data_IF_254090592669
#
_entry.id   IF_254090592669
#
_cell.length_a   1.000
_cell.length_b   1.000
_cell.length_c   1.000
_cell.angle_alpha   90.00
_cell.angle_beta   90.00
_cell.angle_gamma   90.00
#
_symmetry.space_group_name_H-M   'P 1'
#
loop_
_entity.id
_entity.type
_entity.pdbx_description
1 polymer ?
#
# COMPACT_ATOMS: atom_id res chain seq x y z
N UNK A 1 15.68 18.03 2.23
CA UNK A 1 16.80 17.46 1.89
C UNK A 1 16.75 16.19 3.20
N UNK A 2 16.83 17.25 4.38
CA UNK A 2 16.86 16.09 5.80
C UNK A 2 15.88 15.25 5.70
N UNK A 3 14.45 15.26 5.29
CA UNK A 3 13.40 14.43 5.84
C UNK A 3 13.98 12.92 4.21
N UNK A 4 14.19 13.23 3.52
CA UNK A 4 14.67 12.41 2.68
C UNK A 4 15.78 11.21 2.95
N UNK A 5 16.62 11.61 4.10
CA UNK A 5 18.03 11.06 4.42
C UNK A 5 17.49 10.27 5.45
N UNK A 6 16.65 10.76 6.51
CA UNK A 6 15.42 10.06 7.49
C UNK A 6 15.11 8.68 6.67
N UNK A 7 14.53 9.06 5.88
CA UNK A 7 13.21 8.24 5.09
C UNK A 7 14.07 6.75 4.75
N UNK A 8 15.07 7.62 4.08
CA UNK A 8 16.80 6.46 3.33
C UNK A 8 16.69 5.63 4.40
N UNK A 9 17.42 5.66 5.74
CA UNK A 9 17.58 5.27 6.59
C UNK A 9 16.74 4.15 7.53
N UNK A 10 15.61 5.13 7.56
CA UNK A 10 14.22 4.03 8.24
C UNK A 10 14.00 2.75 7.30
N UNK A 11 14.20 3.21 5.91
CA UNK A 11 13.79 2.06 5.08
C UNK A 11 14.74 1.02 5.10
N UNK A 12 16.23 0.98 5.29
CA UNK A 12 17.29 0.03 5.55
C UNK A 12 17.55 -0.16 7.05
N UNK A 13 17.37 0.50 7.70
CA UNK A 13 18.03 0.37 9.17
C UNK A 13 16.93 -0.78 9.86
N UNK A 14 17.66 -2.04 11.15
CA UNK A 14 17.31 -2.69 12.04
C UNK A 14 15.96 -1.92 12.52
N UNK A 15 15.57 -2.87 13.75
CA UNK A 15 14.21 -2.38 14.66
C UNK A 15 13.01 -1.70 14.64
N UNK A 16 12.22 -2.37 13.90
CA UNK A 16 10.87 -1.94 13.55
C UNK A 16 10.09 -1.63 14.63
N UNK A 17 10.28 -1.70 16.02
CA UNK A 17 9.31 -1.07 17.21
C UNK A 17 9.97 0.25 17.60
N UNK A 18 11.29 0.49 17.74
CA UNK A 18 11.80 1.57 18.30
C UNK A 18 12.40 2.38 16.90
N UNK A 19 13.87 1.92 15.76
CA UNK A 19 14.54 3.01 15.53
C UNK A 19 13.55 3.68 14.09
N UNK A 20 13.13 2.96 13.57
CA UNK A 20 12.45 3.07 12.63
C UNK A 20 11.15 3.74 12.74
N UNK A 21 9.80 3.62 13.98
CA UNK A 21 9.54 4.48 13.94
C UNK A 21 9.74 5.83 14.26
N UNK A 22 11.06 5.67 15.07
CA UNK A 22 11.12 7.16 15.25
C UNK A 22 11.96 8.09 14.63
N UNK A 23 12.65 7.55 13.57
CA UNK A 23 13.12 8.09 12.19
C UNK A 23 11.87 8.79 11.37
N UNK A 24 10.77 8.52 11.34
CA UNK A 24 9.65 8.45 11.02
C UNK A 24 8.83 9.64 11.65
N UNK A 25 8.96 9.51 13.49
CA UNK A 25 8.17 10.54 13.91
C UNK A 25 9.16 11.99 13.52
N UNK A 26 10.85 11.85 13.75
CA UNK A 26 11.57 13.29 13.37
C UNK A 26 11.12 14.05 12.10
N UNK A 27 10.39 13.13 10.86
CA UNK A 27 10.20 13.29 9.61
C UNK A 27 8.52 14.02 9.84
N UNK A 28 7.81 14.43 11.12
CA UNK A 28 6.85 14.48 11.08
C UNK A 28 5.80 13.54 11.11
N UNK A 29 5.70 12.27 10.93
CA UNK A 29 4.79 11.32 10.59
C UNK A 29 4.16 11.36 11.86
N UNK A 30 2.90 11.30 12.40
CA UNK A 30 2.14 10.80 14.00
C UNK A 30 1.93 9.49 14.17
N UNK A 31 3.06 9.01 14.65
CA UNK A 31 2.57 7.52 15.11
C UNK A 31 2.56 7.22 16.33
N UNK A 32 1.51 6.25 16.57
CA UNK A 32 1.34 6.07 18.18
C UNK A 32 2.29 5.36 18.96
N UNK A 33 1.79 4.49 19.72
CA UNK A 33 2.43 3.78 20.78
C UNK A 33 2.34 2.33 20.07
N UNK A 34 3.72 1.64 20.91
CA UNK A 34 3.64 0.10 20.40
C UNK A 34 3.57 0.01 18.80
N UNK A 35 4.06 0.91 17.51
CA UNK A 35 3.82 0.69 16.43
C UNK A 35 5.37 -0.31 15.42
N UNK A 36 4.55 -1.19 14.77
CA UNK A 36 6.05 -2.58 14.10
C UNK A 36 5.36 -1.41 12.73
N UNK A 37 7.06 -0.92 12.25
CA UNK A 37 7.19 -0.91 10.52
C UNK A 37 8.33 -1.55 10.44
N UNK A 38 8.10 -2.49 9.70
CA UNK A 38 8.59 -3.25 8.69
C UNK A 38 9.57 -2.67 8.12
N UNK A 39 10.94 -3.41 7.86
CA UNK A 39 11.99 -2.85 6.73
C UNK A 39 11.46 -2.46 5.19
N UNK A 40 12.01 -1.85 4.82
CA UNK A 40 11.28 -1.31 3.08
C UNK A 40 10.19 -0.69 3.12
N UNK A 41 9.69 -0.27 4.50
CA UNK A 41 8.18 0.72 4.37
C UNK A 41 9.05 1.79 3.67
N UNK A 42 7.91 2.38 3.01
CA UNK A 42 7.94 3.61 2.40
C UNK A 42 7.12 4.75 2.65
N UNK A 43 7.16 5.99 3.54
CA UNK A 43 6.24 6.92 4.41
C UNK A 43 6.44 7.73 3.30
N UNK A 44 5.71 8.37 2.67
CA UNK A 44 5.98 10.09 1.81
C UNK A 44 7.06 10.46 2.20
N UNK A 45 7.65 11.12 1.47
CA UNK A 45 9.16 11.33 1.76
C UNK A 45 8.83 13.21 1.49
N UNK A 46 7.54 13.94 0.83
CA UNK A 46 7.34 14.96 0.74
C UNK A 46 6.29 15.70 1.98
N UNK A 47 5.23 15.10 2.02
CA UNK A 47 4.47 15.44 3.55
C UNK A 47 3.96 14.03 4.14
N UNK A 48 5.68 14.00 4.58
CA UNK A 48 5.04 13.19 6.07
C UNK A 48 4.56 12.95 7.10
N UNK A 49 4.05 14.27 7.36
CA UNK A 49 3.32 14.52 8.17
C UNK A 49 1.77 14.70 7.83
N UNK A 50 1.61 14.38 6.87
CA UNK A 50 0.10 14.18 6.63
C UNK A 50 -0.51 12.25 6.53
N UNK A 51 0.40 11.78 7.46
CA UNK A 51 0.46 10.37 7.73
C UNK A 51 0.43 9.83 9.32
N UNK A 52 -1.19 9.64 9.72
CA UNK A 52 -1.24 8.99 11.02
C UNK A 52 -1.09 7.56 10.90
N UNK A 53 -0.72 7.07 12.10
CA UNK A 53 -0.52 5.43 12.59
C UNK A 53 -0.75 5.62 13.91
N UNK A 54 -1.86 5.19 14.17
CA UNK A 54 -2.63 4.85 15.53
C UNK A 54 -2.05 3.36 16.25
N UNK A 55 -2.39 3.45 17.60
CA UNK A 55 -1.70 2.09 18.52
C UNK A 55 -1.68 0.80 18.35
N UNK A 56 -0.59 0.19 18.24
CA UNK A 56 -0.63 -1.46 18.47
C UNK A 56 -0.49 -1.89 16.85
N UNK A 57 -0.46 -0.95 16.14
CA UNK A 57 -0.80 -1.19 14.52
C UNK A 57 0.59 -1.56 13.58
N UNK A 58 0.59 -2.56 12.79
CA UNK A 58 2.00 -2.92 12.34
C UNK A 58 1.82 -2.91 10.43
N UNK A 59 2.81 -2.38 10.33
CA UNK A 59 2.26 -2.44 8.55
C UNK A 59 4.32 -2.80 8.02
N UNK A 60 3.75 -3.80 7.54
CA UNK A 60 4.62 -4.71 7.62
C UNK A 60 5.21 -4.48 5.95
N UNK A 61 6.14 -5.56 5.39
CA UNK A 61 7.49 -5.16 4.25
C UNK A 61 7.04 -5.27 2.74
N UNK A 62 7.90 -3.82 2.44
CA UNK A 62 7.86 -3.07 1.54
C UNK A 62 6.21 -2.37 1.05
N UNK A 63 5.58 -2.01 2.34
CA UNK A 63 4.38 -1.27 1.90
C UNK A 63 4.89 0.08 1.75
N UNK A 64 3.87 1.15 0.68
CA UNK A 64 3.96 2.03 0.40
C UNK A 64 3.04 2.65 0.83
N UNK A 65 2.95 3.60 1.84
CA UNK A 65 1.74 5.08 2.10
C UNK A 65 2.33 6.46 1.14
N UNK A 66 1.56 6.68 0.63
CA UNK A 66 1.48 7.69 -0.66
C UNK A 66 0.62 8.96 0.15
N UNK A 67 0.95 10.19 0.53
CA UNK A 67 0.46 11.45 0.81
C UNK A 67 -0.43 12.48 -0.26
N UNK A 68 0.60 12.12 -1.40
CA UNK A 68 0.86 12.87 -2.80
C UNK A 68 0.60 12.60 -3.99
N UNK A 69 -0.29 12.85 -5.15
CA UNK A 69 -0.11 11.50 -6.36
C UNK A 69 0.32 12.78 -7.13
N UNK A 70 1.21 12.99 -8.74
CA UNK A 70 1.29 14.12 -9.50
C UNK A 70 0.97 13.50 -10.32
N UNK A 71 -0.21 14.36 -11.51
CA UNK A 71 -0.65 13.83 -12.29
C UNK A 71 -0.70 14.30 -13.89
N UNK A 72 1.04 15.67 -13.92
CA UNK A 72 1.39 15.89 -14.79
C UNK A 72 1.34 17.20 -14.89
N UNK A 73 2.33 17.77 -15.47
CA UNK A 73 2.49 19.16 -15.91
C UNK A 73 1.15 20.30 -16.00
N UNK A 74 -0.19 20.09 -16.22
CA UNK A 74 -1.34 20.77 -16.49
C UNK A 74 -2.21 20.45 -15.77
N UNK A 75 -2.25 19.46 -13.95
CA UNK A 75 -2.80 19.06 -13.34
C UNK A 75 -2.19 19.41 -11.66
N UNK A 76 -3.14 20.07 -10.82
CA UNK A 76 -2.31 20.62 -9.31
C UNK A 76 -1.93 19.02 -9.01
N UNK A 77 -0.99 19.01 -8.65
CA UNK A 77 -0.63 18.37 -7.16
C UNK A 77 -1.70 17.54 -6.28
N UNK A 78 -2.27 16.67 -5.89
CA UNK A 78 -3.16 16.36 -5.27
C UNK A 78 -2.03 15.72 -4.24
N UNK A 79 -2.40 16.21 -2.93
CA UNK A 79 -2.14 16.09 -1.47
C UNK A 79 -3.32 15.59 -0.72
N UNK A 80 -2.88 14.62 -0.39
CA UNK A 80 -4.11 13.64 1.16
C UNK A 80 -3.76 13.87 2.12
N UNK A 81 -4.33 13.17 2.82
CA UNK A 81 -4.38 12.84 4.02
C UNK A 81 -4.51 10.94 4.35
N UNK A 82 -3.47 10.26 4.68
CA UNK A 82 -3.54 9.05 5.58
C UNK A 82 -3.62 8.68 6.88
N UNK A 83 -4.71 8.54 7.44
CA UNK A 83 -5.35 7.73 9.00
C UNK A 83 -5.36 6.07 8.62
N UNK A 84 -4.17 5.61 9.76
CA UNK A 84 -4.34 4.41 9.86
C UNK A 84 -4.52 4.42 11.58
N UNK A 85 -5.78 3.53 11.66
CA UNK A 85 -6.68 3.46 13.22
C UNK A 85 -5.66 2.94 14.01
N UNK A 86 -6.03 2.46 14.98
CA UNK A 86 -4.83 1.47 16.17
C UNK A 86 -5.74 0.16 15.83
N UNK A 87 -4.54 -0.32 16.68
CA UNK A 87 -4.57 -2.25 16.45
C UNK A 87 -4.75 -2.79 14.67
N UNK A 88 -4.57 -1.88 13.81
CA UNK A 88 -4.61 -2.28 12.35
C UNK A 88 -3.54 -3.00 12.03
N UNK A 89 -4.18 -4.18 10.57
CA UNK A 89 -2.64 -5.06 9.66
C UNK A 89 -2.39 -4.50 8.92
N UNK A 90 -1.28 -4.06 8.49
CA UNK A 90 -0.87 -3.62 6.89
C UNK A 90 -0.10 -4.99 6.23
N UNK A 91 -0.73 -5.83 5.45
CA UNK A 91 -0.22 -7.15 4.97
C UNK A 91 0.99 -6.72 4.36
N UNK A 92 2.07 -7.14 3.47
CA UNK A 92 3.23 -6.81 2.94
C UNK A 92 2.86 -6.68 1.28
N UNK A 93 3.81 -5.44 1.13
CA UNK A 93 3.45 -5.18 -0.49
C UNK A 93 2.24 -4.31 -0.97
N UNK A 94 1.74 -3.58 0.09
CA UNK A 94 -0.02 -3.31 0.06
C UNK A 94 0.82 -1.20 -1.01
N UNK A 95 -0.23 -0.96 -0.97
CA UNK A 95 -0.47 0.78 -1.52
C UNK A 95 -1.31 1.40 -0.91
N UNK A 96 -0.75 2.50 -0.26
CA UNK A 96 -1.73 2.71 0.16
C UNK A 96 -1.88 4.54 -0.51
N UNK A 97 -3.32 4.77 -0.59
CA UNK A 97 -3.26 6.14 -1.25
C UNK A 97 -3.76 7.18 -1.07
N UNK A 98 -3.84 8.89 -1.68
CA UNK A 98 -3.82 9.70 -0.31
C UNK A 98 -5.23 9.64 -0.10
N UNK A 99 -5.51 10.42 0.73
CA UNK A 99 -7.05 10.60 1.14
C UNK A 99 -7.59 8.96 2.01
N UNK A 100 -6.92 8.18 2.39
CA UNK A 100 -7.58 7.09 3.09
C UNK A 100 -7.98 7.20 4.55
N UNK A 101 -8.84 6.36 4.93
CA UNK A 101 -9.13 6.45 6.02
C UNK A 101 -9.39 4.48 7.02
N UNK A 102 -8.28 3.85 7.22
CA UNK A 102 -8.51 2.51 7.84
C UNK A 102 -8.63 2.78 9.37
N UNK A 103 -10.20 2.26 9.46
CA UNK A 103 -10.43 2.05 11.24
C UNK A 103 -10.05 0.73 11.70
N UNK A 104 -10.13 1.39 12.95
CA UNK A 104 -9.38 0.60 14.34
C UNK A 104 -10.30 -1.15 13.93
N UNK A 105 -8.80 -1.91 14.10
CA UNK A 105 -9.09 -3.42 13.97
C UNK A 105 -8.92 -3.73 12.49
N UNK A 106 -8.89 -2.77 11.79
CA UNK A 106 -8.81 -3.50 10.28
C UNK A 106 -7.29 -4.05 9.65
N UNK A 107 -7.84 -5.13 8.65
CA UNK A 107 -6.26 -6.13 8.26
C UNK A 107 -6.71 -5.54 6.95
N UNK A 108 -5.33 -5.23 6.34
CA UNK A 108 -5.11 -5.42 4.58
C UNK A 108 -4.63 -6.42 4.67
N UNK A 109 -5.00 -7.18 3.63
CA UNK A 109 -4.03 -8.59 2.94
C UNK A 109 -2.98 -8.06 2.09
N UNK A 110 -1.99 -8.57 2.00
CA UNK A 110 -0.87 -8.12 1.42
C UNK A 110 -0.97 -8.25 -0.13
N UNK A 111 -0.32 -7.45 -0.84
CA UNK A 111 -0.69 -7.08 -2.28
C UNK A 111 -1.68 -6.26 -2.57
N UNK A 112 -2.52 -5.82 -1.59
CA UNK A 112 -4.05 -4.76 -1.93
C UNK A 112 -3.72 -3.24 -2.10
N UNK A 113 -3.81 -2.39 -2.88
CA UNK A 113 -3.86 -1.17 -3.30
C UNK A 113 -5.15 -0.38 -2.78
N UNK A 114 -5.05 -0.10 -1.55
CA UNK A 114 -6.17 0.61 -0.53
C UNK A 114 -6.35 2.47 -1.41
N UNK A 115 -7.09 2.58 -2.27
CA UNK A 115 -8.15 3.82 -2.68
C UNK A 115 -9.06 4.53 -2.03
N UNK A 116 -9.40 4.01 -1.25
CA UNK A 116 -10.88 4.11 -0.43
C UNK A 116 -10.96 3.66 1.43
N UNK A 117 -11.72 4.32 1.83
CA UNK A 117 -12.05 4.41 3.25
C UNK A 117 -12.08 2.66 3.61
N UNK A 118 -11.40 2.47 4.96
CA UNK A 118 -11.65 0.77 5.38
C UNK A 118 -12.41 0.47 6.43
N UNK A 119 -13.37 0.36 6.61
CA UNK A 119 -14.10 0.40 8.14
C UNK A 119 -13.93 -0.56 9.18
N UNK A 120 -13.98 0.01 10.27
CA UNK A 120 -13.11 -1.02 11.37
C UNK A 120 -13.52 -2.25 11.41
N UNK A 121 -12.62 -3.14 12.31
CA UNK A 121 -12.95 -4.25 11.98
C UNK A 121 -12.98 -5.33 10.81
N UNK A 122 -12.46 -4.81 9.74
CA UNK A 122 -12.75 -5.27 8.77
C UNK A 122 -11.58 -6.22 8.04
N UNK A 123 -11.68 -7.54 7.45
CA UNK A 123 -10.63 -7.80 6.59
C UNK A 123 -10.73 -7.17 5.07
N UNK A 124 -9.79 -6.63 4.37
CA UNK A 124 -9.89 -5.54 3.20
C UNK A 124 -9.07 -6.45 2.15
N UNK A 125 -9.03 -6.76 1.21
CA UNK A 125 -8.20 -6.54 -0.10
C UNK A 125 -8.79 -7.45 -1.21
N UNK A 126 -8.60 -7.75 -2.14
CA UNK A 126 -8.22 -8.39 -3.01
C UNK A 126 -8.72 -10.02 -3.32
N UNK A 127 -9.81 -10.85 -4.28
CA UNK A 127 -9.76 -12.25 -4.25
C UNK A 127 -8.59 -12.33 -4.19
N UNK A 128 -8.22 -13.81 -4.35
CA UNK A 128 -7.09 -14.75 -4.44
C UNK A 128 -7.09 -14.88 -5.99
N UNK A 129 -5.82 -14.32 -6.43
CA UNK A 129 -5.75 -14.25 -7.93
C UNK A 129 -5.74 -15.53 -8.53
N UNK A 130 -6.09 -15.14 -9.47
CA UNK A 130 -6.55 -16.42 -10.27
C UNK A 130 -5.82 -16.60 -11.76
N UNK A 131 -6.18 -17.68 -12.89
CA UNK A 131 -6.23 -17.86 -14.16
C UNK A 131 -7.07 -16.74 -15.18
N UNK A 132 -7.01 -15.47 -15.58
CA UNK A 132 -7.97 -14.69 -16.24
C UNK A 132 -8.37 -14.99 -17.74
N UNK A 133 -7.00 -15.44 -18.31
CA UNK A 133 -6.98 -15.63 -19.70
C UNK A 133 -6.02 -16.83 -20.68
N UNK A 134 -6.05 -17.41 -21.20
CA UNK A 134 -5.03 -18.36 -21.92
C UNK A 134 -4.17 -17.20 -22.96
N UNK A 135 -2.67 -17.10 -22.43
CA UNK A 135 -1.98 -16.51 -23.22
C UNK A 135 -1.65 -17.35 -24.83
N UNK A 136 -2.00 -16.69 -25.88
CA UNK A 136 -1.63 -17.51 -27.00
C UNK A 136 -0.87 -17.03 -28.08
N UNK A 137 -0.58 -15.55 -27.62
CA UNK A 137 1.01 -14.77 -28.08
C UNK A 137 1.60 -14.18 -26.94
N UNK A 138 2.69 -14.45 -26.74
CA UNK A 138 3.36 -14.24 -25.46
C UNK A 138 3.84 -12.48 -25.45
N UNK A 139 3.60 -11.86 -24.81
CA UNK A 139 4.39 -10.56 -24.60
C UNK A 139 5.53 -10.31 -24.55
N UNK A 140 6.54 -10.49 -25.53
CA UNK A 140 7.88 -10.49 -25.35
C UNK A 140 8.20 -9.88 -26.59
N UNK A 141 9.85 -9.29 -26.64
CA UNK A 141 9.94 -8.10 -27.84
C UNK A 141 9.88 -8.55 -28.98
N UNK A 142 9.24 -10.05 -29.69
CA UNK A 142 9.17 -10.23 -31.21
C UNK A 142 7.80 -10.32 -31.25
N UNK A 143 7.49 -9.37 -30.18
CA UNK A 143 5.55 -9.19 -30.63
C UNK A 143 5.25 -8.04 -29.96
N UNK A 144 3.90 -7.18 -30.48
CA UNK A 144 3.32 -5.66 -29.88
C UNK A 144 2.49 -6.37 -29.34
N UNK A 145 2.03 -5.05 -28.41
CA UNK A 145 1.30 -5.29 -26.77
C UNK A 145 -0.48 -5.60 -27.75
N UNK A 146 -0.69 -5.46 -29.33
CA UNK A 146 -1.89 -5.64 -30.20
C UNK A 146 -2.12 -6.71 -30.15
N UNK A 147 -0.98 -7.68 -30.95
CA UNK A 147 -0.74 -8.84 -31.30
C UNK A 147 -1.22 -9.63 -29.41
N UNK A 148 -0.46 -9.43 -28.67
CA UNK A 148 -1.02 -9.74 -27.61
C UNK A 148 -2.17 -10.13 -27.07
N UNK A 149 -2.63 -8.70 -27.11
CA UNK A 149 -4.62 -8.53 -26.44
C UNK A 149 -5.15 -9.38 -27.53
N UNK A 150 -4.94 -9.10 -28.80
CA UNK A 150 -5.97 -10.11 -29.51
C UNK A 150 -5.70 -11.84 -29.69
N UNK A 151 -4.51 -11.98 -28.53
CA UNK A 151 -4.28 -13.71 -28.50
C UNK A 151 -4.58 -13.78 -26.74
N UNK A 152 -5.56 -13.13 -26.28
CA UNK A 152 -6.02 -13.52 -24.86
C UNK A 152 -7.38 -14.12 -25.12
N UNK A 153 -7.34 -15.46 -24.60
CA UNK A 153 -8.62 -15.91 -24.68
C UNK A 153 -9.13 -16.30 -23.16
N UNK A 154 -10.05 -15.57 -22.88
CA UNK A 154 -10.74 -15.01 -21.44
C UNK A 154 -11.32 -16.61 -20.58
N UNK A 155 -10.80 -17.10 -19.78
CA UNK A 155 -11.35 -17.92 -18.68
C UNK A 155 -12.43 -17.82 -18.09
N UNK A 156 -13.50 -18.48 -18.41
CA UNK A 156 -15.18 -18.36 -17.65
C UNK A 156 -14.77 -18.40 -16.33
N UNK A 157 -14.52 -17.83 -15.23
CA UNK A 157 -14.31 -18.32 -14.01
C UNK A 157 -15.84 -18.91 -13.65
N UNK A 158 -15.73 -20.12 -13.09
CA UNK A 158 -17.01 -20.61 -12.55
C UNK A 158 -17.42 -19.76 -11.34
N UNK A 159 -18.44 -19.21 -11.54
CA UNK A 159 -18.98 -18.50 -9.78
C UNK A 159 -19.19 -19.48 -9.46
N UNK A 160 -18.50 -19.00 -8.13
CA UNK A 160 -18.05 -19.58 -7.24
C UNK A 160 -20.17 -19.67 -6.60
N UNK A 161 -20.93 -20.40 -6.36
CA UNK A 161 -21.98 -20.97 -5.89
C UNK A 161 -21.76 -20.81 -4.00
N UNK A 162 -22.36 -19.83 -3.64
CA UNK A 162 -21.98 -20.10 -2.04
C UNK A 162 -22.45 -21.19 -1.54
N UNK A 163 -21.54 -21.88 -0.66
CA UNK A 163 -21.27 -23.09 -0.28
C UNK A 163 -23.17 -23.29 0.50
N UNK A 164 -23.21 -24.33 0.82
CA UNK A 164 -24.31 -24.80 1.81
C UNK A 164 -24.24 -24.85 3.23
#
# INVERSE_FOLDING_TARGET
MFSRILNTLAFFFPLGYSLRPTLHRIRGVKIGKNVWIAKSVYIDELHPENVIIGDNSAINYRTTIYTHMYFGPKQKDHTGKVVIGKNVFIGPHCLILPDVTIGDGAVIKGGTVVSRNVPPNTLWGIPNAGPLAKVTVPLTPGHTQEEFVKGLRPIRSKKNSPGK
#
